data_IF_187945733594
#
_entry.id   IF_187945733594
#
_cell.length_a   1.000
_cell.length_b   1.000
_cell.length_c   1.000
_cell.angle_alpha   90.00
_cell.angle_beta   90.00
_cell.angle_gamma   90.00
#
_symmetry.space_group_name_H-M   'P 1'
#
loop_
_entity.id
_entity.type
_entity.pdbx_description
1 polymer ?
#
# COMPACT_ATOMS: atom_id res chain seq x y z
N UNK A 1 19.94 20.95 -71.38
CA UNK A 1 19.36 20.78 -72.07
C UNK A 1 18.72 19.28 -71.90
N UNK A 2 17.04 19.35 -71.21
CA UNK A 2 16.40 18.13 -71.17
C UNK A 2 16.58 17.83 -70.22
N UNK A 3 15.50 18.07 -68.81
CA UNK A 3 14.03 17.96 -68.59
C UNK A 3 13.87 16.22 -68.87
N UNK A 4 13.34 15.64 -67.83
CA UNK A 4 11.87 15.07 -67.71
C UNK A 4 11.59 14.61 -66.09
N UNK A 5 10.48 16.13 -65.99
CA UNK A 5 9.83 15.59 -64.39
C UNK A 5 8.76 14.08 -64.55
N UNK A 6 8.51 13.67 -63.68
CA UNK A 6 7.08 13.50 -62.72
C UNK A 6 7.41 12.74 -61.38
N UNK A 7 6.60 12.65 -60.25
CA UNK A 7 5.51 13.66 -60.34
C UNK A 7 4.98 12.85 -59.07
N UNK A 8 4.50 13.35 -57.99
CA UNK A 8 3.66 13.06 -56.67
C UNK A 8 3.78 12.11 -55.67
N UNK A 9 3.79 13.09 -54.55
CA UNK A 9 2.66 12.87 -53.40
C UNK A 9 3.42 12.93 -52.12
N UNK A 10 3.81 14.01 -51.51
CA UNK A 10 3.96 14.33 -49.99
C UNK A 10 2.85 14.17 -49.14
N UNK A 11 3.31 13.60 -48.16
CA UNK A 11 2.63 13.12 -46.86
C UNK A 11 3.25 13.17 -45.73
N UNK A 12 2.68 14.42 -45.04
CA UNK A 12 3.08 14.70 -43.60
C UNK A 12 3.42 14.02 -42.71
N UNK A 13 4.61 13.82 -41.88
CA UNK A 13 4.50 13.35 -40.44
C UNK A 13 3.99 13.97 -39.34
N UNK A 14 2.94 13.43 -38.58
CA UNK A 14 2.64 13.91 -37.45
C UNK A 14 3.57 13.61 -36.71
N UNK A 15 3.70 14.48 -36.01
CA UNK A 15 4.38 14.54 -34.91
C UNK A 15 3.49 14.89 -33.46
N UNK A 16 2.96 13.83 -32.97
CA UNK A 16 2.06 14.10 -31.56
C UNK A 16 2.68 14.80 -30.43
N UNK A 17 1.44 15.72 -29.86
CA UNK A 17 1.46 16.89 -29.07
C UNK A 17 2.60 16.43 -27.99
N UNK A 18 3.11 17.28 -27.71
CA UNK A 18 4.01 18.18 -26.67
C UNK A 18 2.58 17.72 -25.46
N UNK A 19 2.66 16.73 -24.28
CA UNK A 19 2.21 17.13 -22.83
C UNK A 19 2.45 18.47 -22.44
N UNK A 20 1.52 19.04 -22.24
CA UNK A 20 1.63 21.02 -21.96
C UNK A 20 1.44 20.87 -20.82
N UNK A 21 2.96 21.17 -19.83
CA UNK A 21 3.03 20.92 -18.70
C UNK A 21 2.39 22.62 -17.90
N UNK A 22 1.28 22.56 -17.87
CA UNK A 22 0.48 24.12 -16.99
C UNK A 22 1.57 24.41 -16.05
N UNK A 23 1.67 25.34 -16.63
CA UNK A 23 2.31 26.82 -15.93
C UNK A 23 1.70 26.88 -14.61
N UNK A 24 2.88 27.03 -13.39
CA UNK A 24 2.71 27.54 -12.38
C UNK A 24 2.27 29.39 -12.06
N UNK A 25 0.74 29.46 -12.53
CA UNK A 25 0.56 30.80 -12.98
C UNK A 25 -0.39 31.44 -12.05
N UNK A 26 -0.04 32.51 -11.36
CA UNK A 26 -1.25 33.49 -10.48
C UNK A 26 -1.96 32.83 -9.62
N UNK A 27 -2.83 33.93 -8.92
CA UNK A 27 -3.98 33.85 -7.79
C UNK A 27 -4.96 34.07 -8.40
N UNK A 28 -5.97 32.55 -8.56
CA UNK A 28 -6.87 32.64 -9.37
C UNK A 28 -8.22 33.20 -8.81
N UNK A 29 -8.94 34.32 -9.19
CA UNK A 29 -9.86 34.78 -8.34
C UNK A 29 -10.98 34.12 -8.44
N UNK A 30 -11.14 33.30 -9.25
CA UNK A 30 -12.01 32.31 -9.71
C UNK A 30 -11.63 30.96 -9.14
N UNK A 31 -12.09 30.96 -7.58
CA UNK A 31 -11.78 30.13 -6.81
C UNK A 31 -13.31 29.09 -6.62
N UNK A 32 -12.98 27.73 -6.96
CA UNK A 32 -14.55 27.07 -7.39
C UNK A 32 -14.49 26.09 -5.74
N UNK A 33 -13.24 26.93 -5.00
CA UNK A 33 -13.68 26.11 -3.39
C UNK A 33 -14.27 27.43 -2.60
N UNK A 34 -14.69 28.39 -3.20
CA UNK A 34 -15.14 29.57 -2.04
C UNK A 34 -17.12 29.59 -2.11
N UNK A 35 -17.46 28.94 -3.10
CA UNK A 35 -19.04 28.82 -3.17
C UNK A 35 -18.96 27.54 -2.81
N UNK A 36 -18.68 26.59 -2.04
CA UNK A 36 -18.28 25.24 -1.56
C UNK A 36 -18.88 24.99 -0.14
N UNK A 37 -20.03 24.41 -0.79
CA UNK A 37 -20.69 24.09 0.72
C UNK A 37 -20.48 22.46 1.17
N UNK A 38 -20.12 22.55 2.16
CA UNK A 38 -19.68 21.39 3.21
C UNK A 38 -20.98 20.32 3.48
N UNK A 39 -21.11 19.54 2.26
CA UNK A 39 -22.29 18.02 3.08
C UNK A 39 -21.62 16.98 3.82
N UNK A 40 -20.72 16.90 3.65
CA UNK A 40 -19.65 15.79 4.65
C UNK A 40 -17.94 15.52 5.02
N UNK A 41 -18.00 15.01 5.92
CA UNK A 41 -16.62 14.55 5.93
C UNK A 41 -16.64 13.20 5.54
N UNK A 42 -15.34 12.83 4.61
CA UNK A 42 -15.75 11.79 4.04
C UNK A 42 -14.54 10.80 4.70
N UNK A 43 -13.30 11.54 4.87
CA UNK A 43 -12.56 11.04 5.50
C UNK A 43 -11.57 11.87 6.24
N UNK A 44 -11.00 11.36 7.76
CA UNK A 44 -10.02 12.77 8.44
C UNK A 44 -8.92 11.90 8.81
N UNK A 45 -7.45 12.03 8.22
CA UNK A 45 -6.29 10.88 8.67
C UNK A 45 -5.43 12.16 9.84
N UNK A 46 -5.32 12.43 11.23
CA UNK A 46 -4.88 13.22 11.74
C UNK A 46 -3.21 12.59 12.04
N UNK A 47 -3.16 11.59 11.12
CA UNK A 47 -1.55 11.48 11.66
C UNK A 47 -0.80 11.34 10.06
N UNK A 48 -1.46 11.66 8.77
CA UNK A 48 -0.88 12.43 7.56
C UNK A 48 -1.46 13.94 7.28
N UNK A 49 -2.07 14.50 8.36
CA UNK A 49 -2.64 15.82 8.22
C UNK A 49 -3.31 15.96 7.10
N UNK A 50 -4.23 15.05 6.92
CA UNK A 50 -5.64 15.31 5.39
C UNK A 50 -6.51 15.02 5.84
N UNK A 51 -7.31 15.52 5.36
CA UNK A 51 -8.89 15.59 5.13
C UNK A 51 -9.52 15.78 4.02
N UNK A 52 -10.55 14.52 3.61
CA UNK A 52 -11.64 14.38 2.52
C UNK A 52 -12.62 14.92 3.20
N UNK A 53 -13.30 15.70 1.86
CA UNK A 53 -14.43 16.25 2.33
C UNK A 53 -15.61 16.39 1.10
N UNK A 54 -17.09 16.07 1.14
CA UNK A 54 -17.63 16.08 -0.06
C UNK A 54 -18.36 17.34 0.15
N UNK A 55 -18.72 18.26 -0.80
CA UNK A 55 -19.67 18.94 -0.85
C UNK A 55 -20.19 19.48 -1.85
N UNK A 56 -20.74 20.51 -2.52
CA UNK A 56 -20.99 21.13 -3.71
C UNK A 56 -20.53 22.15 -4.32
N UNK A 57 -20.78 22.50 -5.42
CA UNK A 57 -19.43 23.08 -6.06
C UNK A 57 -21.13 24.06 -6.91
N UNK A 58 -21.26 24.86 -7.10
CA UNK A 58 -22.37 25.44 -7.84
C UNK A 58 -23.56 23.95 -8.52
N UNK A 59 -24.40 23.76 -7.48
CA UNK A 59 -24.80 22.40 -7.47
C UNK A 59 -24.52 21.29 -7.66
N UNK A 60 -23.30 21.02 -8.36
CA UNK A 60 -22.17 19.73 -8.92
C UNK A 60 -21.61 19.45 -7.45
N UNK A 61 -21.62 18.15 -7.34
CA UNK A 61 -20.87 17.18 -6.47
C UNK A 61 -19.62 17.76 -6.40
N UNK A 62 -19.01 18.09 -5.30
CA UNK A 62 -17.71 18.06 -5.70
C UNK A 62 -16.59 17.69 -4.02
N UNK A 63 -15.81 17.06 -4.40
CA UNK A 63 -14.71 16.66 -3.44
C UNK A 63 -13.52 17.62 -2.91
N UNK A 64 -13.41 18.03 -1.98
CA UNK A 64 -12.05 18.71 -1.41
C UNK A 64 -11.19 17.88 -0.44
N UNK A 65 -9.71 18.25 -0.78
CA UNK A 65 -8.97 17.38 -0.27
C UNK A 65 -8.06 18.54 0.41
N UNK A 66 -7.73 18.26 1.46
CA UNK A 66 -6.65 19.74 1.97
C UNK A 66 -5.85 19.00 3.08
N UNK A 67 -4.40 19.06 2.99
CA UNK A 67 -3.48 18.01 2.90
C UNK A 67 -2.13 19.34 3.66
N UNK A 68 -2.07 18.92 4.72
CA UNK A 68 -0.65 19.67 5.30
C UNK A 68 0.52 19.57 4.42
N UNK A 69 1.39 20.99 3.78
CA UNK A 69 2.52 20.87 3.65
C UNK A 69 3.54 20.10 4.73
N UNK A 70 4.81 19.36 4.08
CA UNK A 70 6.09 18.83 4.84
C UNK A 70 6.67 20.13 5.25
N UNK A 71 7.12 20.48 6.33
CA UNK A 71 8.46 21.28 6.68
C UNK A 71 9.65 20.58 5.85
N UNK A 72 9.86 21.78 5.32
CA UNK A 72 10.89 21.87 4.19
C UNK A 72 12.29 22.39 4.72
N UNK A 73 13.34 22.00 4.71
CA UNK A 73 14.54 22.02 5.53
C UNK A 73 15.53 23.01 5.16
N UNK A 74 14.97 23.77 4.08
CA UNK A 74 15.91 24.95 3.52
C UNK A 74 15.03 26.51 3.97
N UNK A 75 13.51 26.05 4.79
CA UNK A 75 12.58 27.11 5.22
C UNK A 75 13.03 26.97 6.34
N UNK A 76 13.79 26.46 7.59
CA UNK A 76 14.03 25.99 8.92
C UNK A 76 14.43 27.30 9.81
N UNK A 77 15.09 27.99 8.93
CA UNK A 77 15.98 29.36 9.18
C UNK A 77 14.98 30.86 9.80
N UNK A 78 14.47 30.56 8.63
CA UNK A 78 13.24 31.83 8.76
C UNK A 78 11.93 31.00 9.55
N UNK A 79 11.44 29.81 9.62
CA UNK A 79 10.23 29.63 10.43
C UNK A 79 10.53 29.53 12.17
N UNK A 80 12.01 29.58 12.39
CA UNK A 80 12.18 29.29 13.95
C UNK A 80 12.00 31.11 14.35
N UNK A 81 12.54 32.00 12.92
CA UNK A 81 12.91 33.15 13.75
C UNK A 81 11.66 33.82 13.36
N UNK A 82 10.93 33.88 12.52
CA UNK A 82 9.62 34.79 12.07
C UNK A 82 8.41 34.69 12.50
N UNK A 83 8.23 33.13 13.26
CA UNK A 83 7.20 32.60 14.17
C UNK A 83 6.92 32.90 15.34
N UNK A 84 5.66 33.15 15.91
CA UNK A 84 5.10 33.10 17.13
C UNK A 84 5.32 32.12 18.05
N UNK A 85 5.89 31.85 19.22
CA UNK A 85 5.40 30.62 19.55
C UNK A 85 4.77 31.34 21.05
N UNK A 86 3.90 30.18 21.49
CA UNK A 86 3.02 30.14 22.35
C UNK A 86 3.06 29.15 23.39
N UNK A 87 3.84 29.64 24.36
CA UNK A 87 4.17 28.00 25.04
C UNK A 87 2.80 27.41 25.79
N UNK A 88 2.52 26.26 25.79
CA UNK A 88 1.78 25.16 25.97
C UNK A 88 2.12 24.74 27.14
N UNK A 89 3.46 23.88 27.51
CA UNK A 89 3.86 23.02 28.58
C UNK A 89 4.92 23.06 28.94
N UNK A 90 5.76 23.39 30.37
CA UNK A 90 7.11 23.23 30.24
C UNK A 90 7.55 22.40 31.17
N UNK A 91 8.05 21.03 31.17
CA UNK A 91 8.39 20.66 31.86
C UNK A 91 10.30 20.13 32.12
N UNK A 92 11.11 20.13 33.11
CA UNK A 92 12.79 20.39 32.90
C UNK A 92 13.03 21.10 31.45
N UNK A 93 13.82 20.18 30.87
CA UNK A 93 14.33 20.53 29.41
C UNK A 93 13.16 20.46 28.63
N UNK A 94 12.02 19.98 28.76
CA UNK A 94 11.29 19.37 27.72
C UNK A 94 9.86 20.71 27.61
N UNK A 95 9.75 21.60 26.20
CA UNK A 95 8.55 22.91 26.41
C UNK A 95 8.12 22.34 25.00
N UNK A 96 6.83 22.65 25.05
CA UNK A 96 5.89 22.34 23.68
C UNK A 96 5.27 23.63 23.64
N UNK A 97 5.54 24.03 22.02
CA UNK A 97 4.83 25.52 22.08
C UNK A 97 3.96 25.07 20.94
N UNK A 98 2.93 25.92 20.50
CA UNK A 98 1.99 26.14 19.54
C UNK A 98 2.93 27.51 18.69
N UNK A 99 3.30 26.97 17.62
CA UNK A 99 3.41 27.99 16.62
C UNK A 99 3.02 28.54 15.10
N UNK A 100 2.81 29.58 15.20
CA UNK A 100 2.17 30.25 14.30
C UNK A 100 2.84 30.88 13.19
N UNK A 101 3.34 30.33 11.99
CA UNK A 101 4.30 30.31 11.01
C UNK A 101 3.81 31.74 10.05
N UNK A 102 4.68 32.42 9.39
CA UNK A 102 3.96 33.12 8.33
C UNK A 102 3.48 32.29 7.40
N UNK A 103 2.50 33.24 6.63
CA UNK A 103 1.19 32.67 5.41
C UNK A 103 2.01 32.02 4.47
N UNK A 104 3.10 32.08 4.04
CA UNK A 104 4.20 31.77 2.82
C UNK A 104 4.33 30.47 3.38
N UNK A 105 4.89 30.02 4.61
CA UNK A 105 5.15 28.85 5.17
C UNK A 105 4.02 27.89 6.02
N UNK A 106 2.47 28.46 5.67
CA UNK A 106 1.62 27.76 6.03
C UNK A 106 0.64 27.35 5.02
N UNK A 107 1.37 26.85 3.81
CA UNK A 107 0.95 26.75 2.47
C UNK A 107 -0.30 25.07 2.73
N UNK A 108 -1.12 24.55 2.28
CA UNK A 108 -2.52 23.79 2.15
C UNK A 108 -2.33 23.33 1.36
N UNK A 109 -1.85 22.48 0.65
CA UNK A 109 -2.29 21.74 -0.45
C UNK A 109 -3.98 21.47 -0.90
N UNK A 110 -4.27 22.18 -1.23
CA UNK A 110 -5.81 21.84 -1.87
C UNK A 110 -5.93 21.09 -3.17
N UNK A 111 -6.63 19.85 -3.34
CA UNK A 111 -7.18 19.03 -4.60
C UNK A 111 -8.62 19.65 -4.31
N UNK A 112 -9.06 19.82 -5.82
CA UNK A 112 -10.46 19.74 -6.04
C UNK A 112 -11.29 18.75 -7.15
N UNK A 113 -11.65 17.79 -6.79
CA UNK A 113 -12.44 17.02 -7.88
C UNK A 113 -13.96 17.62 -8.01
N UNK A 114 -14.71 18.42 -9.32
CA UNK A 114 -15.47 18.74 -9.55
C UNK A 114 -15.65 18.53 -11.06
N UNK A 115 -17.19 17.80 -11.49
CA UNK A 115 -17.56 17.30 -10.89
C UNK A 115 -17.28 16.09 -10.35
N UNK A 116 -17.68 15.68 -9.16
CA UNK A 116 -17.46 14.11 -8.41
C UNK A 116 -18.51 13.38 -8.49
N UNK A 117 -18.39 12.16 -9.03
CA UNK A 117 -19.08 10.68 -9.29
C UNK A 117 -19.16 10.08 -7.96
N UNK A 118 -20.33 9.13 -7.99
CA UNK A 118 -20.32 8.29 -6.72
C UNK A 118 -19.19 7.80 -6.49
N UNK A 119 -18.63 7.46 -7.47
CA UNK A 119 -17.16 6.45 -7.36
C UNK A 119 -16.47 7.07 -6.61
N UNK A 120 -16.27 8.22 -6.58
CA UNK A 120 -14.95 9.52 -6.02
C UNK A 120 -15.41 9.56 -4.58
N UNK A 121 -17.05 9.92 -4.50
CA UNK A 121 -17.38 10.03 -3.02
C UNK A 121 -16.78 8.35 -2.11
N UNK A 122 -17.26 7.20 -2.93
CA UNK A 122 -17.23 6.13 -1.98
C UNK A 122 -15.58 5.49 -1.93
N UNK A 123 -14.91 6.40 -3.19
CA UNK A 123 -13.18 6.02 -3.27
C UNK A 123 -12.38 6.81 -1.60
N UNK A 124 -13.17 8.33 -1.38
CA UNK A 124 -12.55 8.53 -0.35
C UNK A 124 -13.54 8.60 1.00
N UNK A 125 -14.29 8.24 0.91
CA UNK A 125 -15.13 7.81 2.47
C UNK A 125 -14.45 6.95 3.28
N UNK A 126 -14.00 7.15 4.05
CA UNK A 126 -13.78 6.32 5.29
C UNK A 126 -14.51 5.10 5.55
N UNK A 127 -13.83 3.98 5.33
CA UNK A 127 -14.59 2.85 5.88
C UNK A 127 -14.28 2.34 7.28
N UNK A 128 -15.35 2.22 7.87
CA UNK A 128 -14.86 1.57 9.48
C UNK A 128 -14.20 0.47 9.59
N UNK A 129 -13.27 -0.16 9.92
CA UNK A 129 -11.99 -0.85 10.36
C UNK A 129 -12.74 -1.38 11.61
N UNK A 130 -12.50 -2.53 12.07
CA UNK A 130 -12.73 -3.81 12.53
C UNK A 130 -12.16 -4.65 13.26
N UNK A 131 -11.54 -4.69 14.47
CA UNK A 131 -10.67 -6.27 14.74
C UNK A 131 -11.15 -7.06 15.08
N UNK A 132 -10.68 -8.45 14.31
CA UNK A 132 -11.62 -9.83 14.49
C UNK A 132 -10.62 -10.45 14.86
N UNK A 133 -10.93 -11.36 15.83
CA UNK A 133 -10.07 -12.30 16.70
C UNK A 133 -10.65 -13.58 16.25
N UNK A 134 -10.20 -14.39 15.40
CA UNK A 134 -10.28 -15.43 14.49
C UNK A 134 -9.60 -16.44 15.40
N UNK A 135 -10.47 -17.35 16.06
CA UNK A 135 -10.33 -18.98 16.65
C UNK A 135 -9.64 -20.03 15.67
N UNK A 136 -9.02 -20.93 15.58
CA UNK A 136 -8.85 -21.87 14.74
C UNK A 136 -10.56 -22.87 14.50
N UNK A 137 -11.26 -22.71 14.97
CA UNK A 137 -12.84 -23.44 14.66
C UNK A 137 -13.24 -22.45 14.15
N UNK A 138 -13.15 -20.47 14.14
CA UNK A 138 -13.67 -19.54 13.06
C UNK A 138 -13.07 -20.33 11.78
N UNK A 139 -12.12 -20.24 11.85
CA UNK A 139 -11.71 -20.45 10.69
C UNK A 139 -12.07 -21.39 10.09
N UNK A 140 -12.35 -22.48 10.23
CA UNK A 140 -12.95 -24.08 9.86
C UNK A 140 -14.41 -23.52 9.15
N UNK A 141 -15.11 -22.98 10.35
CA UNK A 141 -16.36 -23.05 10.12
C UNK A 141 -16.85 -21.78 9.54
N UNK A 142 -16.03 -20.62 9.01
CA UNK A 142 -16.72 -19.31 8.98
C UNK A 142 -15.87 -18.32 7.73
N UNK A 143 -14.57 -18.73 7.64
CA UNK A 143 -13.36 -18.06 6.91
C UNK A 143 -13.37 -19.39 5.90
N UNK A 144 -13.16 -20.06 5.81
CA UNK A 144 -12.35 -21.13 5.25
C UNK A 144 -14.31 -21.71 4.19
N UNK A 145 -14.94 -21.91 4.37
CA UNK A 145 -15.85 -22.05 3.61
C UNK A 145 -16.18 -20.58 3.08
N UNK A 146 -16.39 -19.33 3.40
CA UNK A 146 -16.43 -18.19 2.82
C UNK A 146 -15.24 -18.11 1.62
N UNK A 147 -14.29 -18.48 1.72
CA UNK A 147 -13.03 -18.05 0.83
C UNK A 147 -13.17 -18.85 -0.37
N UNK A 148 -13.81 -20.34 -0.06
CA UNK A 148 -13.78 -21.24 -0.43
C UNK A 148 -14.74 -20.97 -1.30
N UNK A 149 -16.01 -20.54 -1.21
CA UNK A 149 -17.22 -19.91 -1.93
C UNK A 149 -16.82 -18.79 -3.06
N UNK A 150 -15.71 -17.94 -2.77
CA UNK A 150 -15.54 -17.01 -3.56
C UNK A 150 -14.41 -16.96 -4.56
N UNK A 151 -14.93 -16.99 -6.08
CA UNK A 151 -13.96 -17.19 -6.73
C UNK A 151 -12.50 -16.12 -7.19
N UNK A 152 -11.67 -16.12 -5.60
CA UNK A 152 -10.89 -15.36 -6.55
C UNK A 152 -10.01 -16.13 -7.34
N UNK A 153 -9.21 -15.61 -8.09
CA UNK A 153 -8.69 -15.65 -9.24
C UNK A 153 -7.29 -15.45 -8.82
N UNK A 154 -6.35 -16.53 -8.78
CA UNK A 154 -4.85 -16.55 -8.71
C UNK A 154 -3.92 -16.60 -10.09
N UNK A 155 -4.89 -16.50 -11.36
CA UNK A 155 -4.13 -17.03 -12.46
C UNK A 155 -3.07 -16.13 -12.81
N UNK A 156 -2.59 -14.87 -12.58
CA UNK A 156 -1.43 -13.79 -12.40
C UNK A 156 -0.30 -14.77 -11.57
N UNK A 157 -0.56 -15.11 -10.74
CA UNK A 157 0.14 -15.69 -9.94
C UNK A 157 1.03 -16.76 -10.88
N UNK A 158 -0.07 -17.41 -11.05
CA UNK A 158 0.29 -19.09 -11.98
C UNK A 158 1.65 -18.74 -13.37
N UNK A 159 0.66 -17.37 -13.80
CA UNK A 159 1.65 -16.84 -15.24
C UNK A 159 2.81 -16.82 -14.71
N UNK A 160 3.26 -15.73 -13.58
CA UNK A 160 4.65 -15.52 -13.11
C UNK A 160 5.20 -17.02 -12.80
N UNK A 161 4.86 -18.40 -12.14
CA UNK A 161 5.41 -18.97 -11.97
C UNK A 161 5.90 -20.36 -12.93
N UNK A 162 5.07 -20.07 -14.08
CA UNK A 162 5.13 -20.60 -15.46
C UNK A 162 5.71 -19.61 -16.27
N UNK A 163 6.15 -18.92 -15.79
CA UNK A 163 6.94 -17.73 -17.13
C UNK A 163 6.40 -16.75 -18.32
N UNK A 164 4.90 -16.83 -18.31
CA UNK A 164 4.01 -16.25 -19.07
C UNK A 164 3.97 -14.97 -19.00
N UNK A 165 4.13 -14.05 -18.30
CA UNK A 165 4.22 -12.89 -17.64
C UNK A 165 5.49 -12.47 -16.31
N UNK A 166 5.98 -11.42 -16.42
CA UNK A 166 7.12 -10.74 -15.44
C UNK A 166 8.39 -11.84 -15.11
N UNK A 167 8.46 -12.37 -16.45
CA UNK A 167 9.48 -13.86 -16.36
C UNK A 167 11.07 -12.36 -16.25
N UNK A 168 10.98 -11.30 -16.78
CA UNK A 168 12.28 -10.55 -16.48
C UNK A 168 12.43 -9.77 -15.42
N UNK A 169 11.58 -9.64 -14.69
CA UNK A 169 11.64 -8.88 -13.45
C UNK A 169 12.07 -10.16 -12.48
N UNK A 170 12.06 -11.35 -12.32
CA UNK A 170 12.51 -12.08 -11.43
C UNK A 170 13.73 -11.77 -11.32
N UNK A 171 13.98 -11.83 -9.85
CA UNK A 171 15.65 -11.44 -9.32
C UNK A 171 16.13 -11.98 -9.01
N UNK A 172 15.43 -13.32 -8.11
CA UNK A 172 15.63 -14.75 -7.96
C UNK A 172 14.53 -15.67 -7.68
N UNK A 173 14.81 -17.35 -8.29
CA UNK A 173 14.00 -18.27 -8.48
C UNK A 173 14.69 -19.46 -7.66
N UNK A 174 14.16 -20.39 -6.53
CA UNK A 174 14.36 -21.44 -6.61
C UNK A 174 13.33 -22.46 -7.32
N UNK A 175 13.97 -23.49 -7.73
CA UNK A 175 13.10 -24.22 -8.76
C UNK A 175 12.12 -25.34 -8.13
N UNK A 176 12.87 -25.69 -7.20
CA UNK A 176 12.08 -26.69 -6.15
C UNK A 176 10.70 -26.99 -6.08
N UNK A 177 9.78 -27.80 -6.62
CA UNK A 177 8.25 -27.87 -6.71
C UNK A 177 8.08 -27.33 -5.59
N UNK A 178 8.75 -27.56 -4.09
CA UNK A 178 7.97 -28.13 -2.78
C UNK A 178 8.44 -27.34 -1.64
N UNK A 179 10.06 -26.83 -2.28
CA UNK A 179 10.67 -25.83 -1.21
C UNK A 179 11.27 -24.82 -1.64
N UNK A 180 10.72 -24.09 -3.23
CA UNK A 180 11.23 -23.37 -4.14
C UNK A 180 10.18 -22.15 -4.04
N UNK A 181 10.93 -21.28 -4.76
CA UNK A 181 9.73 -19.97 -4.56
C UNK A 181 10.34 -18.95 -5.93
N UNK A 182 9.83 -17.77 -6.18
CA UNK A 182 10.54 -16.56 -7.68
C UNK A 182 10.11 -15.50 -6.48
N UNK A 183 11.67 -14.57 -6.15
CA UNK A 183 11.59 -13.62 -6.03
C UNK A 183 11.63 -12.41 -6.95
N UNK A 184 10.11 -11.43 -6.62
CA UNK A 184 10.13 -10.82 -7.52
C UNK A 184 9.66 -8.88 -7.35
N UNK A 185 10.08 -7.95 -7.48
CA UNK A 185 9.80 -6.40 -7.47
C UNK A 185 8.11 -6.77 -6.95
N UNK A 186 7.54 -6.06 -6.03
CA UNK A 186 6.03 -6.06 -6.62
C UNK A 186 5.52 -4.85 -6.89
N UNK A 187 4.83 -4.41 -7.48
CA UNK A 187 3.69 -3.99 -8.48
C UNK A 187 3.95 -2.17 -7.63
N UNK A 188 4.27 -2.27 -6.59
CA UNK A 188 3.66 -0.68 -6.04
C UNK A 188 5.30 -0.45 -6.07
N UNK A 189 6.32 -0.41 -6.06
CA UNK A 189 7.86 -0.53 -5.88
C UNK A 189 8.35 -0.14 -7.56
N UNK A 190 8.34 1.33 -7.50
CA UNK A 190 9.32 1.90 -8.87
C UNK A 190 10.76 1.47 -9.85
N UNK A 191 11.22 0.78 -8.33
CA UNK A 191 12.69 0.20 -8.22
C UNK A 191 13.94 1.80 -8.47
N UNK A 192 13.46 3.05 -8.29
CA UNK A 192 14.44 4.27 -8.07
C UNK A 192 15.09 4.58 -6.91
N UNK A 193 14.43 3.98 -5.93
CA UNK A 193 15.57 4.01 -4.30
C UNK A 193 14.92 3.12 -3.37
N UNK A 194 16.04 2.41 -2.35
CA UNK A 194 15.79 1.39 -1.94
C UNK A 194 15.08 2.07 -0.56
N UNK A 195 14.60 3.07 -0.07
CA UNK A 195 14.42 3.69 0.66
C UNK A 195 12.54 2.49 0.86
N UNK A 196 12.10 2.30 -0.11
CA UNK A 196 10.71 2.09 -0.45
C UNK A 196 10.78 0.77 -1.26
N UNK A 197 12.30 -0.26 -1.00
CA UNK A 197 12.08 -1.58 -1.35
C UNK A 197 11.09 -2.02 -0.77
N UNK A 198 10.60 -2.38 -2.34
CA UNK A 198 9.67 -4.05 -1.37
C UNK A 198 9.61 -5.00 -2.51
N UNK A 199 9.88 -6.00 -2.09
CA UNK A 199 9.99 -7.56 -3.02
C UNK A 199 8.97 -8.56 -2.42
N UNK A 200 8.34 -9.48 -3.07
CA UNK A 200 7.41 -10.38 -3.14
C UNK A 200 8.10 -11.91 -3.34
N UNK A 201 8.36 -12.88 -2.68
CA UNK A 201 8.21 -14.03 -2.71
C UNK A 201 6.62 -14.90 -3.00
N UNK A 202 6.68 -15.58 -4.09
CA UNK A 202 5.57 -16.82 -4.40
C UNK A 202 6.12 -18.08 -4.60
N UNK A 203 5.63 -18.85 -3.72
CA UNK A 203 5.84 -20.26 -3.32
C UNK A 203 5.57 -21.02 -5.11
N UNK A 204 6.24 -21.91 -5.36
CA UNK A 204 5.93 -23.11 -6.37
C UNK A 204 4.83 -23.83 -6.13
N UNK A 205 4.70 -24.47 -4.59
CA UNK A 205 3.42 -25.38 -4.37
C UNK A 205 2.05 -24.78 -4.40
N UNK A 206 1.21 -25.50 -4.47
CA UNK A 206 -0.45 -24.81 -4.96
C UNK A 206 -1.17 -24.95 -3.88
N UNK A 207 -0.73 -25.42 -3.08
CA UNK A 207 -1.88 -25.95 -1.58
C UNK A 207 -1.81 -25.30 -0.20
N UNK A 208 -0.73 -24.41 -0.23
CA UNK A 208 -1.13 -23.36 0.73
C UNK A 208 -1.76 -22.22 0.97
N UNK A 209 -2.40 -21.53 1.20
CA UNK A 209 -3.64 -20.83 0.52
C UNK A 209 -2.84 -19.56 1.59
N UNK A 210 -2.40 -19.93 2.84
CA UNK A 210 -2.46 -18.64 4.06
C UNK A 210 -1.49 -19.29 5.21
N UNK A 211 -0.94 -18.31 6.71
CA UNK A 211 -0.84 -18.89 7.60
C UNK A 211 -1.29 -19.83 8.06
N UNK A 212 -3.12 -19.83 7.95
CA UNK A 212 -3.74 -21.40 8.58
C UNK A 212 -3.60 -22.69 7.88
N UNK A 213 -2.51 -22.60 6.77
CA UNK A 213 -2.29 -24.15 5.66
C UNK A 213 -0.54 -24.90 6.23
N UNK A 214 -0.29 -23.70 6.80
CA UNK A 214 1.48 -24.18 7.83
C UNK A 214 1.61 -25.23 8.65
N UNK A 215 2.34 -25.41 8.76
CA UNK A 215 2.58 -26.77 9.20
C UNK A 215 4.44 -26.74 9.41
N UNK A 216 4.87 -27.81 10.09
CA UNK A 216 6.18 -28.05 10.99
C UNK A 216 6.78 -28.32 9.32
N UNK A 217 6.16 -29.44 8.43
CA UNK A 217 6.76 -29.77 7.02
C UNK A 217 6.81 -28.31 6.27
N UNK A 218 6.40 -27.08 6.38
CA UNK A 218 6.86 -26.37 5.69
C UNK A 218 7.88 -25.66 6.02
N UNK A 219 8.76 -25.84 7.15
CA UNK A 219 9.85 -25.32 7.93
C UNK A 219 10.84 -24.79 6.62
N UNK A 220 11.34 -26.04 5.55
CA UNK A 220 12.04 -26.39 4.71
C UNK A 220 12.02 -24.73 3.98
N UNK A 221 10.82 -25.38 3.39
CA UNK A 221 9.99 -23.85 2.68
C UNK A 221 10.27 -22.46 3.01
N UNK A 222 10.28 -22.20 4.48
CA UNK A 222 10.20 -20.79 4.52
C UNK A 222 11.38 -20.56 4.96
N UNK A 223 12.41 -21.37 5.62
CA UNK A 223 13.80 -21.15 5.36
C UNK A 223 14.18 -20.81 4.10
N UNK A 224 14.19 -21.97 3.19
CA UNK A 224 14.70 -21.12 1.67
C UNK A 224 14.44 -20.00 1.96
N UNK A 225 12.97 -19.35 1.62
CA UNK A 225 12.47 -17.75 1.48
C UNK A 225 13.27 -16.95 2.12
N UNK A 226 13.33 -17.10 3.13
CA UNK A 226 14.06 -16.40 4.76
C UNK A 226 15.66 -16.25 3.89
N UNK A 227 16.40 -17.14 3.55
CA UNK A 227 17.73 -17.44 3.91
C UNK A 227 18.51 -16.69 2.08
N UNK A 228 17.42 -17.51 1.38
CA UNK A 228 17.73 -16.87 -0.23
C UNK A 228 17.09 -16.14 -0.50
N UNK A 229 15.89 -15.40 -0.19
CA UNK A 229 15.42 -14.58 -0.09
C UNK A 229 16.46 -12.89 -0.15
N UNK A 230 16.82 -12.87 1.25
CA UNK A 230 17.75 -12.28 2.20
C UNK A 230 18.61 -12.25 1.31
N UNK A 231 19.70 -13.26 0.88
CA UNK A 231 21.25 -13.51 0.31
C UNK A 231 21.06 -12.30 -1.17
N UNK A 232 19.41 -12.66 -1.88
CA UNK A 232 19.50 -12.33 -3.39
C UNK A 232 19.38 -11.09 -3.44
N UNK A 233 18.63 -10.68 -2.48
CA UNK A 233 18.08 -8.44 -2.27
C UNK A 233 19.44 -8.28 -2.11
N UNK A 234 20.38 -9.07 -0.88
CA UNK A 234 22.08 -8.14 -0.90
C UNK A 234 22.98 -8.41 -1.77
N UNK A 235 22.49 -9.21 -3.15
CA UNK A 235 23.58 -9.57 -4.25
C UNK A 235 22.80 -8.69 -4.81
N UNK A 236 22.12 -8.51 -5.36
CA UNK A 236 20.91 -7.47 -6.08
C UNK A 236 20.85 -5.95 -5.79
N UNK A 237 20.62 -5.63 -4.73
CA UNK A 237 20.21 -4.28 -4.45
C UNK A 237 21.22 -3.31 -2.90
N UNK A 238 22.62 -4.29 -2.56
CA UNK A 238 23.48 -3.64 -2.07
C UNK A 238 22.53 -3.41 -0.49
N UNK A 239 21.11 -4.42 -0.02
CA UNK A 239 20.82 -3.95 1.46
C UNK A 239 20.85 -4.93 2.32
N UNK A 240 21.24 -4.96 3.07
CA UNK A 240 21.57 -5.90 4.31
C UNK A 240 20.47 -6.02 4.81
N UNK A 241 20.53 -7.89 5.48
CA UNK A 241 19.26 -8.73 5.88
C UNK A 241 18.52 -8.09 6.78
N UNK A 242 19.15 -7.74 7.74
CA UNK A 242 19.09 -6.25 9.15
C UNK A 242 18.42 -4.81 8.69
N UNK A 243 18.47 -4.24 7.17
CA UNK A 243 17.28 -3.51 6.66
C UNK A 243 16.34 -4.36 6.54
N UNK A 244 16.03 -5.23 6.21
CA UNK A 244 14.59 -5.95 5.62
C UNK A 244 13.81 -6.30 6.50
N UNK A 245 12.50 -5.68 6.77
CA UNK A 245 11.17 -6.48 7.34
C UNK A 245 10.25 -7.83 6.13
N UNK A 246 10.84 -8.51 6.85
CA UNK A 246 10.60 -10.10 6.01
C UNK A 246 9.47 -10.71 7.12
N UNK A 247 7.81 -10.44 6.15
CA UNK A 247 6.56 -10.82 6.81
C UNK A 247 5.72 -11.02 6.10
N UNK A 248 4.34 -12.32 6.77
CA UNK A 248 3.47 -12.42 5.53
C UNK A 248 2.01 -11.69 6.22
N UNK A 249 1.13 -11.33 5.10
CA UNK A 249 0.20 -10.78 5.62
C UNK A 249 -1.17 -11.63 5.95
N UNK A 250 -2.63 -11.60 7.14
CA UNK A 250 -3.03 -12.55 7.48
C UNK A 250 -4.14 -11.47 7.72
N UNK A 251 -5.32 -11.46 7.29
CA UNK A 251 -5.75 -12.11 6.03
C UNK A 251 -5.15 -11.83 4.58
N UNK A 252 -4.42 -12.43 3.71
CA UNK A 252 -4.06 -12.56 2.63
C UNK A 252 -4.72 -11.57 1.53
N UNK A 253 -4.16 -10.65 0.58
CA UNK A 253 -4.87 -9.76 -0.49
C UNK A 253 -5.43 -11.27 -1.05
N UNK A 254 -4.64 -12.71 -1.42
CA UNK A 254 -5.13 -13.55 -2.71
C UNK A 254 -4.38 -14.96 -1.82
N UNK A 255 -4.91 -15.91 -1.79
CA UNK A 255 -5.03 -17.57 -0.86
C UNK A 255 -4.14 -18.11 -2.17
N UNK A 256 -3.00 -17.65 -1.93
CA UNK A 256 -1.54 -18.50 -2.47
C UNK A 256 -0.33 -18.26 -2.00
N UNK A 257 -0.16 -18.80 -1.24
CA UNK A 257 1.21 -18.18 0.31
C UNK A 257 2.23 -17.37 -0.58
N UNK A 258 2.50 -16.08 0.09
CA UNK A 258 3.13 -15.34 -0.26
C UNK A 258 4.22 -14.26 0.87
N UNK A 259 5.57 -14.10 0.64
CA UNK A 259 6.32 -13.55 1.53
C UNK A 259 6.57 -11.75 1.08
N UNK A 260 6.39 -10.71 1.86
CA UNK A 260 7.00 -9.56 1.58
C UNK A 260 8.31 -9.31 2.21
N UNK A 261 8.94 -8.70 1.23
CA UNK A 261 9.89 -7.90 1.99
C UNK A 261 10.22 -7.04 1.67
N UNK A 262 10.39 -5.79 2.51
CA UNK A 262 10.23 -4.60 2.38
C UNK A 262 11.40 -4.05 2.65
N UNK A 263 12.08 -2.37 2.63
CA UNK A 263 13.10 -1.47 3.76
C UNK A 263 12.37 -1.75 4.78
N UNK A 264 12.87 -1.77 6.14
CA UNK A 264 12.77 -1.38 7.62
C UNK A 264 11.89 -0.11 7.40
N UNK A 265 12.56 1.14 7.01
CA UNK A 265 12.31 2.70 6.68
C UNK A 265 11.01 3.05 5.86
N UNK A 266 10.50 1.72 5.44
CA UNK A 266 9.48 1.97 4.50
C UNK A 266 7.73 1.37 5.45
N UNK A 267 7.02 2.41 5.79
CA UNK A 267 5.80 2.27 6.35
C UNK A 267 5.14 1.68 5.24
N UNK A 268 5.36 0.70 4.66
CA UNK A 268 4.70 -0.11 3.42
C UNK A 268 3.24 -0.82 3.92
N UNK A 269 2.23 -0.19 3.36
CA UNK A 269 0.72 -0.98 3.17
C UNK A 269 0.42 -2.29 3.96
N UNK A 270 -0.02 -2.63 5.07
CA UNK A 270 -0.21 -3.84 5.84
C UNK A 270 0.96 -4.34 6.01
N UNK A 271 2.52 -3.46 6.63
CA UNK A 271 3.16 -3.94 7.55
C UNK A 271 2.92 -4.00 9.06
N UNK A 272 1.70 -3.80 9.75
CA UNK A 272 1.78 -4.03 10.79
C UNK A 272 0.92 -4.98 11.39
N UNK A 273 0.79 -4.93 13.09
CA UNK A 273 0.90 -5.40 13.99
C UNK A 273 -0.89 -6.57 13.86
N UNK A 274 -1.54 -5.79 13.27
CA UNK A 274 -2.60 -6.18 13.11
C UNK A 274 -3.30 -7.03 11.82
N UNK A 275 -1.72 -7.25 10.80
CA UNK A 275 -1.89 -7.88 9.58
C UNK A 275 -0.64 -8.66 9.28
N UNK A 276 0.76 -8.20 9.80
CA UNK A 276 2.18 -8.50 9.63
C UNK A 276 2.72 -9.70 10.58
N UNK A 277 2.74 -10.76 9.97
CA UNK A 277 3.24 -12.07 11.30
C UNK A 277 5.21 -12.00 10.53
N UNK A 278 6.13 -11.44 11.33
CA UNK A 278 7.32 -11.91 10.76
C UNK A 278 7.57 -13.21 10.35
N UNK A 279 8.50 -13.19 9.23
CA UNK A 279 8.75 -14.61 8.79
C UNK A 279 9.63 -15.24 9.91
N UNK A 280 10.37 -14.78 10.55
CA UNK A 280 11.69 -15.37 11.44
C UNK A 280 10.36 -15.93 12.42
N UNK A 281 9.75 -15.27 13.25
CA UNK A 281 8.23 -15.59 14.46
C UNK A 281 7.27 -17.12 13.85
N UNK A 282 7.01 -16.86 12.41
CA UNK A 282 6.13 -17.96 11.89
C UNK A 282 7.35 -19.34 11.83
N UNK A 283 8.16 -18.95 11.27
CA UNK A 283 9.56 -20.40 11.30
C UNK A 283 9.79 -20.91 13.15
N UNK A 284 9.79 -19.93 14.15
CA UNK A 284 9.86 -20.68 15.83
C UNK A 284 8.65 -20.56 15.85
N UNK A 285 7.53 -20.40 15.68
CA UNK A 285 6.34 -21.10 16.51
C UNK A 285 5.71 -22.87 15.88
N UNK A 286 6.07 -22.48 13.98
CA UNK A 286 6.30 -23.83 13.82
C UNK A 286 7.21 -24.76 14.22
N UNK A 287 8.34 -24.22 14.76
CA UNK A 287 8.97 -25.02 15.24
C UNK A 287 8.98 -25.53 16.84
N UNK A 288 8.36 -24.53 17.46
CA UNK A 288 7.25 -25.14 18.66
C UNK A 288 6.64 -25.90 18.87
N UNK A 289 5.35 -25.65 18.09
CA UNK A 289 4.17 -26.34 17.34
C UNK A 289 4.14 -26.11 15.84
N UNK A 290 4.39 -27.22 15.57
CA UNK A 290 3.35 -27.90 14.15
C UNK A 290 1.95 -27.50 14.32
N UNK A 291 1.61 -27.50 15.12
CA UNK A 291 -0.01 -26.99 14.50
C UNK A 291 -0.09 -25.52 15.01
N UNK A 292 0.55 -25.09 15.36
CA UNK A 292 0.53 -23.49 15.65
C UNK A 292 -0.91 -22.58 15.12
N UNK A 293 -0.69 -22.58 14.13
CA UNK A 293 -1.33 -21.92 13.01
C UNK A 293 -2.74 -22.01 12.77
N UNK A 294 -2.80 -23.55 13.07
CA UNK A 294 -4.14 -24.52 12.96
C UNK A 294 -5.04 -24.09 14.27
N UNK A 295 -4.58 -23.84 15.31
CA UNK A 295 -4.84 -23.65 16.56
C UNK A 295 -5.20 -22.41 17.61
N UNK A 296 -4.12 -21.43 17.20
CA UNK A 296 -4.05 -20.35 17.55
C UNK A 296 -5.08 -19.33 17.15
N UNK A 297 -5.44 -18.36 18.23
CA UNK A 297 -6.07 -17.31 17.42
C UNK A 297 -5.66 -15.85 16.82
N UNK A 298 -6.19 -15.72 15.54
CA UNK A 298 -5.24 -14.76 14.89
C UNK A 298 -6.52 -13.47 14.60
N UNK A 299 -5.66 -12.01 14.80
CA UNK A 299 -6.31 -11.05 14.96
C UNK A 299 -6.15 -10.51 13.67
N UNK A 300 -7.14 -9.85 13.00
CA UNK A 300 -7.02 -9.21 11.67
C UNK A 300 -8.11 -8.54 11.16
N UNK A 301 -7.79 -6.69 10.64
CA UNK A 301 -8.55 -6.08 10.71
C UNK A 301 -9.79 -6.53 9.30
N UNK A 302 -10.90 -5.90 9.17
CA UNK A 302 -11.87 -5.78 8.39
C UNK A 302 -12.62 -5.17 8.36
N UNK A 303 -12.88 -4.63 7.05
CA UNK A 303 -13.72 -3.20 6.76
C UNK A 303 -14.92 -3.86 7.13
N UNK A 304 -15.94 -2.42 7.26
CA UNK A 304 -17.36 -2.78 7.37
C UNK A 304 -18.02 -3.04 6.26
N UNK A 305 -17.83 -3.48 5.10
CA UNK A 305 -18.10 -3.39 3.46
C UNK A 305 -17.89 -4.75 3.11
N UNK A 306 -16.85 -5.63 3.94
CA UNK A 306 -16.20 -7.10 3.89
C UNK A 306 -17.12 -8.06 3.94
N UNK A 307 -17.86 -8.85 3.13
CA UNK A 307 -18.12 -9.63 3.24
C UNK A 307 -18.53 -11.18 4.37
N UNK A 308 -17.00 -10.99 4.93
CA UNK A 308 -16.47 -12.24 5.98
C UNK A 308 -16.95 -11.68 6.88
N UNK A 309 -16.51 -9.75 7.32
CA UNK A 309 -17.23 -9.36 8.80
C UNK A 309 -18.74 -10.11 8.65
N UNK A 310 -19.50 -9.76 7.79
CA UNK A 310 -20.82 -10.08 7.83
C UNK A 310 -20.93 -11.58 8.41
N UNK A 311 -20.16 -12.47 8.25
CA UNK A 311 -20.22 -14.20 8.63
C UNK A 311 -19.97 -14.30 10.43
N UNK A 312 -18.69 -13.24 10.41
CA UNK A 312 -18.76 -12.97 11.79
C UNK A 312 -19.66 -12.22 12.67
N UNK A 313 -19.86 -11.56 12.04
CA UNK A 313 -20.93 -10.85 13.08
C UNK A 313 -22.37 -11.79 13.06
N UNK A 314 -22.78 -12.14 12.00
CA UNK A 314 -24.02 -13.12 12.16
C UNK A 314 -24.08 -14.30 12.95
N UNK A 315 -22.19 -14.92 12.95
CA UNK A 315 -22.04 -15.68 14.36
C UNK A 315 -21.42 -15.51 15.90
N UNK A 316 -22.42 -13.66 15.88
CA UNK A 316 -22.31 -13.26 17.08
C UNK A 316 -20.64 -12.99 17.79
N UNK A 317 -19.92 -13.08 16.61
CA UNK A 317 -18.06 -12.61 16.82
C UNK A 317 -17.49 -11.49 17.20
N UNK A 318 -18.30 -10.31 16.57
CA UNK A 318 -18.01 -8.64 16.19
C UNK A 318 -19.58 -8.14 16.71
#
# INVERSE_FOLDING_TARGET
>A
MAESENGAAAKRLKTDAANDCGDAGEPSSDSLVSDFEISRILRDCAREKIIFIHGKVKDQDAVVILEKTPIRQDTLSELLKSSQLKLQIKNDVYSTYQLHAPAHLNEIKTTVVCPATEKHVKKYLHQEVFLVEESGEDYRNLTLPYISSQSFSVQWVHNILEKKAEADRIVFEDPDPDTGFVLLPDFKWDQKQVQDLYLIAIVHRRDVKSLRDLTSEHLPLLTNIRSKGEDAIQRQYSVPPSKLRVYLHYQPSYYHLHVHFTSVEYDAPGCRVERAHLLSDVIQNLQADSSYYHNRSLAFPMRADDGLLLKFKEAGKV
#
